data_IF_932723841077
#
_entry.id   IF_932723841077
#
_cell.length_a   1.000
_cell.length_b   1.000
_cell.length_c   1.000
_cell.angle_alpha   90.00
_cell.angle_beta   90.00
_cell.angle_gamma   90.00
#
_symmetry.space_group_name_H-M   'P 1'
#
loop_
_entity.id
_entity.type
_entity.pdbx_description
1 polymer ?
#
# COMPACT_ATOMS: atom_id res chain seq x y z
N UNK A 1 -15.62 -8.17 3.54
CA UNK A 1 -14.92 -8.37 2.64
C UNK A 1 -13.57 -7.99 4.02
N UNK A 2 -12.34 -8.69 3.25
CA UNK A 2 -11.29 -8.50 3.91
C UNK A 2 -10.19 -7.11 3.69
N UNK A 3 -9.54 -6.96 5.26
CA UNK A 3 -8.57 -5.63 4.97
C UNK A 3 -7.28 -6.53 4.42
N UNK A 4 -6.74 -5.14 3.72
CA UNK A 4 -5.14 -5.79 3.15
C UNK A 4 -4.19 -4.78 3.30
N UNK A 5 -3.20 -5.15 4.00
CA UNK A 5 -1.82 -4.49 4.17
C UNK A 5 -0.94 -4.13 3.48
N UNK A 6 -0.94 -2.80 3.06
CA UNK A 6 0.40 -2.31 2.35
C UNK A 6 1.23 -2.23 2.76
N UNK A 7 2.58 -2.04 2.27
CA UNK A 7 3.74 -1.64 3.02
C UNK A 7 4.93 -0.69 1.68
N UNK A 8 5.20 0.39 2.23
CA UNK A 8 5.91 1.31 1.55
C UNK A 8 7.27 0.51 1.48
N UNK A 9 7.79 0.63 0.11
CA UNK A 9 9.33 -0.37 -0.25
C UNK A 9 10.55 0.85 0.65
N UNK A 10 10.56 1.79 0.44
CA UNK A 10 10.98 2.82 1.07
C UNK A 10 11.67 3.49 2.71
N UNK A 11 10.26 3.62 3.14
CA UNK A 11 10.19 3.93 4.58
C UNK A 11 9.15 2.97 5.24
N UNK A 12 9.07 1.75 5.02
CA UNK A 12 8.48 0.82 5.56
C UNK A 12 7.44 1.14 6.57
N UNK A 13 6.97 2.65 5.87
CA UNK A 13 5.05 2.65 6.53
C UNK A 13 3.77 1.59 5.83
N UNK A 14 3.12 1.10 6.75
CA UNK A 14 2.03 0.64 6.94
C UNK A 14 0.74 0.88 6.51
N UNK A 15 0.06 0.56 5.78
CA UNK A 15 -1.38 1.04 5.59
C UNK A 15 -2.76 -0.29 5.22
N UNK A 16 -3.83 -0.06 5.84
CA UNK A 16 -4.66 -1.28 5.92
C UNK A 16 -5.72 -0.64 4.75
N UNK A 17 -6.51 -1.09 3.73
CA UNK A 17 -7.28 -0.79 3.00
C UNK A 17 -8.37 -2.04 2.73
N UNK A 18 -9.36 -1.62 3.23
CA UNK A 18 -10.62 -2.52 3.07
C UNK A 18 -11.01 -2.28 1.08
N UNK A 19 -11.11 -3.54 0.60
CA UNK A 19 -10.65 -4.08 -0.53
C UNK A 19 -11.47 -5.31 -0.62
N UNK A 20 -12.20 -5.34 -1.98
CA UNK A 20 -12.67 -6.84 -2.47
C UNK A 20 -11.67 -7.71 -2.44
N UNK A 21 -11.87 -8.78 -2.55
CA UNK A 21 -10.91 -9.38 -3.11
C UNK A 21 -10.37 -9.61 -4.66
N UNK A 22 -11.29 -9.54 -5.74
CA UNK A 22 -11.09 -8.87 -6.75
C UNK A 22 -10.08 -7.72 -7.46
N UNK A 23 -10.26 -6.76 -5.85
CA UNK A 23 -9.17 -5.71 -6.24
C UNK A 23 -8.22 -5.79 -5.26
N UNK A 24 -7.84 -6.60 -4.63
CA UNK A 24 -7.18 -6.96 -3.59
C UNK A 24 -5.32 -6.48 -3.93
N UNK A 25 -5.13 -6.45 -5.27
CA UNK A 25 -4.00 -5.82 -5.84
C UNK A 25 -4.19 -4.54 -6.46
N UNK A 26 -5.33 -3.81 -6.34
CA UNK A 26 -5.78 -2.90 -7.31
C UNK A 26 -4.56 -1.50 -6.45
N UNK A 27 -3.81 -1.41 -5.46
CA UNK A 27 -2.99 -0.44 -4.44
C UNK A 27 -1.82 -1.01 -4.64
N UNK A 28 -1.32 -1.93 -5.34
CA UNK A 28 -0.34 -2.35 -5.27
C UNK A 28 0.47 -1.59 -6.92
N UNK A 29 1.64 -0.67 -6.14
CA UNK A 29 2.50 0.31 -7.53
C UNK A 29 1.93 1.69 -7.10
N UNK A 30 1.04 1.61 -5.80
CA UNK A 30 0.14 3.15 -5.39
C UNK A 30 1.63 3.92 -5.28
N UNK A 31 1.31 4.85 -4.80
CA UNK A 31 2.68 5.91 -4.43
C UNK A 31 2.28 6.01 -2.70
N UNK A 32 3.87 6.12 -1.61
CA UNK A 32 3.32 6.18 -0.26
C UNK A 32 2.54 7.26 0.05
N UNK A 33 2.08 6.71 1.41
CA UNK A 33 1.32 7.61 1.78
C UNK A 33 2.44 8.70 2.31
N UNK A 34 3.61 8.73 2.17
CA UNK A 34 4.07 9.87 2.42
C UNK A 34 5.44 10.71 1.33
N UNK A 35 4.88 10.37 -0.19
CA UNK A 35 4.88 10.81 -1.31
C UNK A 35 5.22 12.22 -1.17
N UNK A 36 4.48 13.07 -0.76
CA UNK A 36 4.28 14.23 -0.36
C UNK A 36 4.99 15.19 0.60
N UNK A 37 6.18 14.21 1.64
CA UNK A 37 7.25 14.35 2.27
C UNK A 37 8.70 13.64 1.97
N UNK A 38 8.83 13.51 0.58
CA UNK A 38 9.87 12.98 0.04
C UNK A 38 9.73 11.80 -0.02
N UNK A 39 9.50 10.56 0.67
CA UNK A 39 9.14 9.37 0.21
C UNK A 39 8.92 8.85 -1.54
N UNK A 40 10.33 8.14 -2.22
CA UNK A 40 10.08 8.14 -4.02
C UNK A 40 9.18 6.31 -3.41
N UNK A 41 9.05 5.76 -2.41
CA UNK A 41 8.35 4.58 -2.62
C UNK A 41 7.00 4.15 -3.52
N UNK A 42 6.77 2.50 -3.22
CA UNK A 42 5.56 2.40 -3.95
C UNK A 42 4.98 1.32 -2.78
N UNK A 43 4.03 1.35 -2.86
CA UNK A 43 3.07 0.12 -1.74
C UNK A 43 3.28 -1.03 -2.59
N UNK A 44 3.52 -2.02 -1.39
CA UNK A 44 3.35 -3.42 -1.79
C UNK A 44 2.16 -4.13 -0.94
N UNK A 45 1.68 -5.29 -1.46
CA UNK A 45 0.59 -5.90 -0.44
C UNK A 45 1.52 -7.29 0.25
N UNK A 46 1.32 -6.76 1.60
CA UNK A 46 1.56 -7.52 2.79
C UNK A 46 0.71 -8.92 2.55
N UNK A 47 1.25 -10.02 2.68
CA UNK A 47 0.55 -11.17 2.64
C UNK A 47 -0.53 -11.32 4.16
#
# INVERSE_FOLDING_TARGET
MPYYTHKCSECDSTQEHYLKIADRDSRVGDPCQHANTGCAGTVERIP
#
